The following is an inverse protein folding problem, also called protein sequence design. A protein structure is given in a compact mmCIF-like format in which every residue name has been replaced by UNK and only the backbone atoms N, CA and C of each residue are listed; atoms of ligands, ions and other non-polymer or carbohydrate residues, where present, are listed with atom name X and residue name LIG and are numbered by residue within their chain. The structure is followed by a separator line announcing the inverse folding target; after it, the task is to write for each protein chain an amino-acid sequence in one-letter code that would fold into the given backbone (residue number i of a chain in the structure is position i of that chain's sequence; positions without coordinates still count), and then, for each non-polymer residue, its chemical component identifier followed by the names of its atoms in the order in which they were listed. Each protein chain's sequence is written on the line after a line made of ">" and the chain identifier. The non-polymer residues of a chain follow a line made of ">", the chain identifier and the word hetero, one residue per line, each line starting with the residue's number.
data_IF_389117228600
#
_entry.id   IF_389117228600
#
_cell.length_a   1.000
_cell.length_b   1.000
_cell.length_c   1.000
_cell.angle_alpha   90.00
_cell.angle_beta   90.00
_cell.angle_gamma   90.00
#
_symmetry.space_group_name_H-M   'P 1'
#
loop_
_entity.id
_entity.type
_entity.pdbx_description
1 polymer ?
#
# COMPACT_ATOMS: atom_id res chain seq x y z
N UNK A 1 1.24 -18.94 -21.60
CA UNK A 1 0.54 -17.80 -20.71
C UNK A 1 -0.78 -18.40 -20.55
N UNK A 2 -1.54 -18.51 -21.80
CA UNK A 2 -3.27 -19.27 -22.07
C UNK A 2 -3.40 -20.28 -21.34
N UNK A 3 -2.59 -21.60 -21.38
CA UNK A 3 -2.86 -23.15 -20.65
C UNK A 3 -2.33 -22.47 -19.28
N UNK A 4 -1.94 -21.91 -18.52
CA UNK A 4 -1.68 -21.27 -17.26
C UNK A 4 -3.24 -20.88 -16.42
N UNK A 5 -3.29 -20.24 -17.08
CA UNK A 5 -4.91 -19.95 -17.02
C UNK A 5 -5.61 -20.27 -16.07
N UNK A 6 -6.07 -21.31 -16.92
CA UNK A 6 -7.29 -21.69 -16.71
C UNK A 6 -7.01 -22.67 -15.25
N UNK A 7 -5.90 -23.65 -15.57
CA UNK A 7 -5.24 -24.11 -14.42
C UNK A 7 -4.98 -23.15 -13.47
N UNK A 8 -4.66 -21.54 -13.27
CA UNK A 8 -4.90 -21.02 -12.25
C UNK A 8 -6.18 -20.62 -11.52
N UNK A 9 -6.78 -20.58 -12.72
CA UNK A 9 -8.46 -19.83 -12.27
C UNK A 9 -9.07 -21.28 -11.43
N UNK A 10 -8.71 -22.65 -11.61
CA UNK A 10 -9.49 -24.18 -10.86
C UNK A 10 -8.82 -23.69 -9.61
N UNK A 11 -7.10 -23.81 -9.91
CA UNK A 11 -6.61 -23.80 -8.21
C UNK A 11 -7.17 -22.82 -7.27
N UNK A 12 -7.92 -21.35 -7.64
CA UNK A 12 -7.90 -20.84 -6.98
C UNK A 12 -9.77 -20.58 -6.56
N UNK A 13 -10.53 -21.50 -7.14
CA UNK A 13 -11.75 -21.52 -7.01
C UNK A 13 -12.31 -21.26 -5.51
N UNK A 14 -11.74 -22.13 -4.96
CA UNK A 14 -11.88 -22.58 -3.06
C UNK A 14 -11.69 -20.94 -2.54
N UNK A 15 -11.16 -20.27 -3.13
CA UNK A 15 -10.56 -18.49 -2.29
C UNK A 15 -12.15 -17.49 -2.35
N UNK A 16 -12.17 -17.16 -1.00
CA UNK A 16 -13.64 -16.59 -0.97
C UNK A 16 -12.89 -14.80 -0.52
N UNK A 17 -13.04 -14.17 -1.21
CA UNK A 17 -12.79 -12.84 -1.49
C UNK A 17 -13.21 -12.04 -0.12
N UNK A 18 -13.11 -11.11 0.95
CA UNK A 18 -13.54 -10.06 1.19
C UNK A 18 -13.42 -8.76 1.38
N UNK A 19 -13.73 -8.27 1.75
CA UNK A 19 -13.77 -6.56 1.86
C UNK A 19 -12.26 -6.01 1.83
N UNK A 20 -11.94 -4.92 1.30
CA UNK A 20 -10.57 -4.45 1.97
C UNK A 20 -10.78 -3.79 3.15
N UNK A 21 -9.96 -3.91 4.24
CA UNK A 21 -9.69 -3.22 5.63
C UNK A 21 -9.05 -2.13 5.12
N UNK A 22 -7.94 -2.16 4.75
CA UNK A 22 -7.61 -0.95 4.17
C UNK A 22 -7.45 -0.49 2.47
N UNK A 23 -7.98 0.87 2.01
CA UNK A 23 -8.01 1.32 0.23
C UNK A 23 -7.22 0.71 -0.49
N UNK A 24 -7.53 -0.48 -0.97
CA UNK A 24 -6.77 -0.62 -2.31
C UNK A 24 -7.06 -0.05 -3.68
N UNK A 25 -5.62 0.47 -4.07
CA UNK A 25 -5.54 0.73 -5.96
C UNK A 25 -5.24 -0.70 -6.81
N UNK A 26 -5.97 -1.06 -7.47
CA UNK A 26 -5.56 -2.20 -8.75
C UNK A 26 -4.86 -1.21 -9.38
N UNK A 27 -3.54 -2.04 -9.86
CA UNK A 27 -3.02 -1.94 -11.10
C UNK A 27 -3.07 -2.55 -12.39
N UNK A 28 -4.50 -3.21 -11.72
CA UNK A 28 -5.53 -4.02 -13.29
C UNK A 28 -5.98 -3.05 -13.98
N UNK A 29 -6.73 -2.23 -12.78
CA UNK A 29 -7.75 -0.77 -13.73
C UNK A 29 -7.01 0.09 -13.44
N UNK A 30 -6.31 0.30 -12.58
CA UNK A 30 -5.98 1.55 -12.36
C UNK A 30 -6.71 2.67 -11.47
N UNK A 31 -7.46 1.98 -10.50
CA UNK A 31 -8.52 2.46 -9.54
C UNK A 31 -8.74 1.61 -8.40
N UNK A 32 -9.28 2.32 -7.78
CA UNK A 32 -9.85 1.56 -6.42
C UNK A 32 -10.71 0.10 -6.34
N UNK A 33 -10.40 -0.42 -5.58
CA UNK A 33 -11.23 -1.88 -5.95
C UNK A 33 -11.62 -2.19 -4.66
N UNK A 34 -12.88 -2.96 -4.86
CA UNK A 34 -13.80 -3.58 -3.49
C UNK A 34 -12.94 -4.77 -3.03
N UNK A 35 -12.20 -5.42 -2.46
CA UNK A 35 -11.85 -6.74 -1.98
C UNK A 35 -12.57 -7.81 -2.31
N UNK A 36 -13.82 -7.72 -2.39
CA UNK A 36 -14.74 -8.63 -2.82
C UNK A 36 -14.76 -9.00 -4.74
N UNK A 37 -13.70 -7.95 -4.87
CA UNK A 37 -13.49 -8.27 -6.85
C UNK A 37 -12.12 -9.02 -6.75
N UNK A 38 -11.44 -9.61 -6.26
CA UNK A 38 -10.41 -10.29 -5.90
C UNK A 38 -10.66 -11.22 -5.93
N UNK A 39 -11.18 -12.19 -6.61
CA UNK A 39 -11.09 -13.91 -7.10
C UNK A 39 -10.80 -14.65 -8.66
N UNK A 40 -10.55 -15.35 -8.64
CA UNK A 40 -9.88 -16.42 -9.02
C UNK A 40 -9.43 -15.31 -11.08
N UNK A 41 -11.02 -14.97 -11.33
CA UNK A 41 -11.00 -14.10 -12.47
C UNK A 41 -9.82 -13.15 -12.70
N UNK A 42 -9.78 -12.76 -11.15
CA UNK A 42 -9.12 -11.28 -11.05
C UNK A 42 -7.37 -11.26 -11.09
N UNK A 43 -7.22 -12.10 -10.47
CA UNK A 43 -5.81 -12.61 -10.53
C UNK A 43 -5.32 -13.57 -11.89
N UNK A 44 -6.15 -14.22 -12.41
CA UNK A 44 -6.16 -14.82 -14.09
C UNK A 44 -5.70 -13.45 -14.87
N UNK A 45 -6.29 -12.02 -15.05
CA UNK A 45 -6.78 -11.15 -15.28
C UNK A 45 -4.97 -10.11 -14.56
N UNK A 46 -4.81 -10.57 -13.50
CA UNK A 46 -3.71 -9.35 -12.97
C UNK A 46 -2.24 -10.20 -13.59
N UNK A 47 -2.39 -11.25 -13.83
CA UNK A 47 -1.01 -12.22 -14.41
C UNK A 47 -1.00 -11.72 -15.79
N UNK A 48 -1.84 -11.82 -16.77
CA UNK A 48 -2.05 -11.08 -18.20
C UNK A 48 -2.18 -9.94 -18.54
N UNK A 49 -3.15 -8.96 -18.01
CA UNK A 49 -2.87 -7.29 -18.00
C UNK A 49 -1.61 -6.74 -17.72
N UNK A 50 -1.64 -5.60 -18.87
CA UNK A 50 -0.66 -4.69 -18.11
C UNK A 50 -0.42 -4.12 -16.98
N UNK A 51 0.58 -3.72 -16.49
CA UNK A 51 0.26 -3.44 -15.15
C UNK A 51 -0.28 -1.91 -15.27
N UNK A 52 -1.04 -1.04 -14.70
CA UNK A 52 -1.10 0.18 -14.87
C UNK A 52 -0.85 1.27 -14.03
N UNK A 53 0.55 0.68 -13.18
CA UNK A 53 1.29 1.36 -12.69
C UNK A 53 1.05 3.12 -11.98
N UNK A 54 1.27 3.75 -13.09
CA UNK A 54 1.67 5.02 -13.21
C UNK A 54 0.07 5.59 -13.00
N UNK A 55 -1.19 5.14 -13.22
CA UNK A 55 -2.31 5.59 -13.21
C UNK A 55 -2.73 5.30 -11.92
N UNK A 56 -2.69 4.15 -11.67
CA UNK A 56 -2.47 3.57 -10.20
C UNK A 56 -2.25 4.96 -8.95
N UNK A 57 -0.56 5.07 -9.34
CA UNK A 57 -0.09 6.60 -8.53
C UNK A 57 -0.57 7.88 -8.37
N UNK A 58 -1.21 8.04 -10.00
CA UNK A 58 -2.15 8.74 -10.26
C UNK A 58 -2.90 9.26 -9.40
N UNK A 59 -3.66 7.94 -9.23
CA UNK A 59 -4.96 8.06 -8.54
C UNK A 59 -4.98 8.68 -6.86
N UNK A 60 -3.88 8.15 -6.35
CA UNK A 60 -3.16 8.46 -5.57
C UNK A 60 -2.84 9.64 -4.55
N UNK A 61 -2.06 10.05 -6.05
CA UNK A 61 -1.59 11.19 -5.43
C UNK A 61 -2.70 12.83 -5.75
N UNK A 62 -3.55 12.37 -6.36
CA UNK A 62 -4.83 13.40 -6.53
C UNK A 62 -5.53 13.27 -5.16
N UNK A 63 -5.43 11.74 -4.46
CA UNK A 63 -6.46 11.60 -3.07
C UNK A 63 -5.65 12.39 -1.84
N UNK A 64 -4.38 12.70 -2.11
CA UNK A 64 -3.11 13.59 -1.49
C UNK A 64 -1.98 12.52 -0.69
N UNK A 65 -2.07 11.60 -1.32
CA UNK A 65 -0.86 10.92 -1.33
C UNK A 65 0.70 11.08 -1.79
N UNK A 66 1.96 11.78 -1.08
CA UNK A 66 2.73 12.25 -0.91
C UNK A 66 4.01 11.20 -0.21
N UNK A 67 3.56 9.97 0.45
CA UNK A 67 4.92 9.42 1.02
C UNK A 67 4.15 7.93 0.98
N UNK A 68 5.08 7.17 0.43
CA UNK A 68 5.14 5.91 0.11
C UNK A 68 5.87 5.23 0.46
N UNK A 69 5.69 3.53 0.55
CA UNK A 69 6.60 2.76 1.35
C UNK A 69 6.75 1.49 0.59
N UNK A 70 7.65 0.99 -0.11
CA UNK A 70 8.09 -0.02 -0.83
C UNK A 70 8.37 -1.46 0.15
N UNK A 71 6.79 -2.58 0.49
CA UNK A 71 7.45 -3.62 1.02
C UNK A 71 7.97 -4.33 -0.07
N UNK A 72 9.03 -4.74 -0.06
CA UNK A 72 10.17 -5.63 -0.62
C UNK A 72 11.26 -5.56 -0.20
N UNK A 73 11.76 -7.19 -0.40
CA UNK A 73 13.18 -7.64 0.09
C UNK A 73 14.46 -6.29 -0.99
N UNK A 74 13.89 -5.59 -1.57
CA UNK A 74 15.20 -4.75 -2.46
C UNK A 74 14.03 -3.39 -3.35
N UNK A 75 14.05 -1.85 -2.95
CA UNK A 75 13.47 -1.07 -3.75
C UNK A 75 13.99 -1.21 -5.46
N UNK A 76 12.83 -1.54 -5.85
CA UNK A 76 12.41 -1.77 -7.81
C UNK A 76 11.86 -0.40 -8.23
N UNK A 77 10.74 0.25 -7.50
CA UNK A 77 9.74 0.71 -7.76
C UNK A 77 9.88 2.35 -7.79
N UNK A 78 10.94 2.73 -6.77
CA UNK A 78 11.54 3.64 -6.15
C UNK A 78 11.95 5.05 -7.49
N UNK A 79 12.41 4.62 -8.14
CA UNK A 79 13.08 5.65 -9.73
C UNK A 79 11.41 5.84 -10.16
N UNK A 80 10.05 4.99 -10.38
CA UNK A 80 8.84 5.33 -11.13
C UNK A 80 7.85 5.90 -10.22
N UNK A 81 8.29 5.78 -9.03
CA UNK A 81 7.77 6.61 -8.28
C UNK A 81 7.83 8.09 -8.49
N UNK A 82 9.37 8.57 -8.62
CA UNK A 82 9.79 9.68 -8.07
C UNK A 82 9.62 10.50 -9.95
N UNK A 83 9.66 9.26 -10.85
CA UNK A 83 9.23 9.54 -12.34
C UNK A 83 7.57 10.24 -12.25
N UNK A 84 6.45 9.71 -11.39
CA UNK A 84 5.11 9.65 -11.62
C UNK A 84 4.98 11.06 -10.37
N UNK A 85 5.84 11.55 -9.63
CA UNK A 85 5.78 12.20 -8.26
C UNK A 85 5.95 13.80 -9.27
N UNK A 86 7.34 13.87 -9.72
CA UNK A 86 7.75 14.69 -11.15
C UNK A 86 6.71 15.23 -12.49
N UNK A 87 6.28 14.10 -13.27
CA UNK A 87 5.19 14.27 -13.74
C UNK A 87 4.34 14.95 -13.12
N UNK A 88 3.20 14.87 -12.06
CA UNK A 88 2.71 15.57 -11.11
C UNK A 88 2.60 16.85 -10.47
N UNK A 89 4.06 17.40 -10.95
CA UNK A 89 4.87 18.27 -10.04
C UNK A 89 4.70 18.42 -8.22
N UNK A 90 4.52 17.35 -7.39
CA UNK A 90 4.12 17.19 -6.43
C UNK A 90 5.87 16.45 -5.86
N UNK A 91 6.21 17.20 -4.78
CA UNK A 91 7.05 16.67 -3.80
C UNK A 91 6.58 15.64 -3.28
N UNK A 92 7.11 14.55 -2.69
CA UNK A 92 7.16 13.28 -2.00
C UNK A 92 8.21 12.47 -1.96
N UNK A 93 8.38 10.87 -1.11
CA UNK A 93 9.15 10.64 -0.82
C UNK A 93 8.75 9.15 -0.86
N UNK A 94 9.71 8.28 -1.52
CA UNK A 94 9.82 7.00 -1.01
C UNK A 94 10.73 6.25 -0.74
N UNK A 95 9.94 5.46 0.43
CA UNK A 95 10.92 4.67 1.31
C UNK A 95 11.02 3.56 1.03
N UNK A 96 12.46 2.53 0.76
CA UNK A 96 11.93 0.95 0.79
C UNK A 96 12.04 0.64 2.65
N UNK A 97 11.53 -0.67 2.29
CA UNK A 97 11.60 -1.41 3.49
C UNK A 97 12.44 -2.03 4.27
N UNK A 98 13.33 -2.85 2.54
CA UNK A 98 14.39 -3.74 2.93
C UNK A 98 15.34 -3.20 1.60
N UNK A 99 16.49 -3.38 1.94
CA UNK A 99 17.59 -3.32 0.83
C UNK A 99 18.52 -4.84 0.64
N UNK A 100 18.06 -5.52 -0.81
CA UNK A 100 19.52 -6.60 -0.66
C UNK A 100 20.69 -6.40 -0.17
N UNK A 101 21.60 -7.34 0.27
CA UNK A 101 22.54 -6.72 1.54
C UNK A 101 22.80 -6.02 2.41
N UNK A 102 21.73 -5.68 2.69
CA UNK A 102 21.08 -4.89 3.93
C UNK A 102 21.27 -5.82 5.12
N UNK A 103 21.65 -4.84 6.49
CA UNK A 103 21.05 -5.48 7.88
C UNK A 103 20.17 -6.15 8.02
N UNK A 104 19.43 -6.91 7.48
CA UNK A 104 18.36 -7.36 7.61
C UNK A 104 17.36 -6.80 8.55
N UNK A 105 16.90 -7.46 9.45
CA UNK A 105 15.59 -6.93 10.51
C UNK A 105 16.13 -5.41 10.43
N UNK A 106 17.30 -4.95 10.68
CA UNK A 106 17.63 -3.70 11.02
C UNK A 106 17.06 -2.78 9.62
N UNK A 107 16.70 -2.89 8.42
CA UNK A 107 16.55 -2.20 7.67
C UNK A 107 14.99 -2.05 8.08
N UNK A 108 14.26 -2.53 8.54
CA UNK A 108 12.95 -2.37 8.86
C UNK A 108 12.61 -0.97 10.00
N UNK A 109 13.80 -1.16 10.90
CA UNK A 109 14.20 -0.52 12.02
C UNK A 109 14.55 1.11 11.00
N UNK A 110 15.25 1.34 10.26
CA UNK A 110 15.55 2.16 9.46
C UNK A 110 14.43 2.72 8.79
N UNK A 111 14.14 1.96 8.01
CA UNK A 111 12.71 2.38 7.13
C UNK A 111 11.39 2.80 8.28
N UNK A 112 11.11 2.53 9.57
CA UNK A 112 10.26 2.79 10.52
C UNK A 112 10.61 4.36 11.05
N UNK A 113 12.37 4.53 11.20
CA UNK A 113 13.02 5.30 11.83
C UNK A 113 12.37 6.98 10.64
N UNK A 114 12.62 7.05 9.61
CA UNK A 114 12.89 7.55 8.08
C UNK A 114 11.01 8.09 8.23
N UNK A 115 10.03 7.18 8.74
CA UNK A 115 8.46 7.30 8.41
C UNK A 115 8.31 8.17 9.60
N UNK A 116 9.07 7.83 10.72
CA UNK A 116 8.69 8.61 12.16
C UNK A 116 9.57 9.77 12.05
N UNK A 117 10.36 10.24 11.52
CA UNK A 117 10.89 11.37 11.04
C UNK A 117 10.08 12.30 10.27
N UNK A 118 9.66 12.05 9.40
CA UNK A 118 8.22 12.30 8.37
C UNK A 118 7.16 12.84 9.12
N UNK A 119 6.88 12.35 10.42
CA UNK A 119 5.68 12.72 11.22
C UNK A 119 4.66 11.51 10.73
N UNK A 120 5.24 10.33 10.57
CA UNK A 120 3.65 9.17 10.60
C UNK A 120 4.38 8.40 12.07
N UNK A 121 3.20 8.76 12.65
CA UNK A 121 3.14 7.44 13.47
C UNK A 121 3.62 6.15 13.54
N UNK A 122 5.01 5.41 14.25
CA UNK A 122 4.96 4.12 14.31
C UNK A 122 4.89 3.50 15.54
N UNK A 123 4.51 2.26 15.09
CA UNK A 123 3.78 1.28 16.59
C UNK A 123 4.61 0.34 15.87
N UNK A 124 5.12 -0.17 17.06
CA UNK A 124 6.13 -1.60 17.11
C UNK A 124 4.87 -2.82 18.04
N UNK A 125 4.52 -3.75 17.21
CA UNK A 125 4.10 -5.25 17.67
C UNK A 125 4.85 -6.25 18.48
N UNK A 126 4.76 -6.29 19.62
CA UNK A 126 5.42 -7.35 20.21
C UNK A 126 4.73 -8.94 19.89
N UNK A 127 5.24 -9.57 19.55
CA UNK A 127 4.81 -11.11 19.00
C UNK A 127 4.32 -11.15 17.35
N UNK A 128 4.48 -12.51 16.82
CA UNK A 128 3.77 -12.38 15.56
C UNK A 128 1.73 -12.60 16.02
N UNK A 129 1.45 -12.22 15.08
CA UNK A 129 -0.43 -12.15 14.92
C UNK A 129 -1.44 -11.21 15.36
N UNK A 130 -2.18 -11.45 15.50
CA UNK A 130 -3.63 -10.68 16.10
C UNK A 130 -3.91 -9.94 17.64
N UNK A 131 -2.86 -11.44 18.32
CA UNK A 131 -2.99 -11.55 19.66
C UNK A 131 -1.88 -10.49 20.17
N UNK A 132 -0.93 -9.77 19.31
CA UNK A 132 -0.08 -9.19 19.65
C UNK A 132 0.12 -7.60 19.78
N UNK A 133 -0.24 -7.17 21.01
CA UNK A 133 -0.09 -5.69 21.96
C UNK A 133 0.32 -5.13 21.31
N UNK A 134 -0.22 -3.78 21.06
CA UNK A 134 0.30 -2.54 19.73
C UNK A 134 1.09 -1.59 21.70
N UNK A 135 2.72 -1.84 21.46
CA UNK A 135 3.53 -0.87 21.80
C UNK A 135 3.54 0.40 20.88
N UNK A 136 3.23 1.94 21.21
CA UNK A 136 3.73 2.81 21.12
C UNK A 136 5.64 2.79 20.97
N UNK A 137 5.98 2.45 19.99
CA UNK A 137 7.56 3.37 20.19
C UNK A 137 8.04 4.53 20.03
N UNK A 138 7.68 5.36 21.04
CA UNK A 138 7.83 7.19 20.63
C UNK A 138 8.36 7.40 21.54
N UNK A 139 9.53 8.26 22.01
CA UNK A 139 10.23 9.30 23.22
C UNK A 139 8.84 10.48 22.55
N UNK A 140 8.71 11.36 23.75
CA UNK A 140 8.13 12.52 24.08
C UNK A 140 7.68 13.43 22.81
N UNK A 141 6.83 13.68 22.23
CA UNK A 141 6.80 14.90 21.48
C UNK A 141 6.83 15.94 22.03
N UNK A 142 7.89 17.25 21.21
CA UNK A 142 7.84 17.65 21.27
C UNK A 142 7.40 18.23 20.10
N UNK A 143 5.98 19.23 19.99
CA UNK A 143 5.50 19.54 19.14
C UNK A 143 5.70 20.13 17.91
N UNK A 144 6.13 19.80 16.64
CA UNK A 144 6.24 20.50 15.80
C UNK A 144 5.09 20.16 14.60
N UNK A 145 4.26 20.94 14.58
CA UNK A 145 3.10 20.65 13.58
C UNK A 145 3.21 20.50 12.54
N UNK A 146 2.22 19.99 11.80
CA UNK A 146 1.96 19.49 10.08
C UNK A 146 0.88 18.77 9.90
N UNK A 147 0.02 19.12 9.44
CA UNK A 147 -1.18 18.66 7.95
C UNK A 147 -1.64 16.88 8.69
N UNK A 148 -2.82 17.27 9.13
CA UNK A 148 -3.72 15.73 9.61
C UNK A 148 -4.09 15.11 7.95
N UNK A 149 -3.82 14.60 7.51
CA UNK A 149 -4.47 13.69 6.66
C UNK A 149 -5.85 12.30 6.91
N UNK A 150 -6.86 12.89 6.64
CA UNK A 150 -8.07 12.45 7.02
C UNK A 150 -8.65 11.81 5.78
N UNK A 151 -8.18 9.99 6.25
CA UNK A 151 -9.18 9.28 5.79
C UNK A 151 -10.32 9.34 6.41
N UNK A 152 -11.38 9.43 5.19
CA UNK A 152 -12.66 9.88 5.60
C UNK A 152 -13.47 8.59 5.36
N UNK A 153 -14.11 7.38 6.00
CA UNK A 153 -15.16 6.83 5.57
C UNK A 153 -15.93 7.39 5.32
N UNK A 154 -16.56 7.73 4.35
CA UNK A 154 -17.81 8.41 3.95
C UNK A 154 -18.84 6.56 4.03
N UNK A 155 -19.55 6.91 5.11
CA UNK A 155 -20.92 6.18 5.05
C UNK A 155 -22.10 6.64 3.69
N UNK A 156 -22.01 6.49 2.76
CA UNK A 156 -23.63 6.27 2.00
C UNK A 156 -24.49 6.07 2.63
N UNK A 157 -25.17 7.67 3.83
CA UNK A 157 -26.20 7.21 4.30
C UNK A 157 -27.14 7.75 3.25
N UNK A 158 -28.10 6.62 2.06
CA UNK A 158 -29.14 6.79 1.11
C UNK A 158 -30.35 7.02 2.17
N UNK A 159 -30.35 7.89 2.12
CA UNK A 159 -31.84 8.58 3.22
C UNK A 159 -32.88 9.15 2.01
N UNK A 160 -33.60 7.53 2.16
CA UNK A 160 -35.30 8.09 1.67
C UNK A 160 -35.71 8.74 0.26
N UNK A 161 -36.45 7.84 -0.57
CA UNK A 161 -38.25 8.48 -0.56
C UNK A 161 -38.49 7.04 -0.19
#
# INVERSE_FOLDING_TARGET
>A
MEPLLDELVAGLEGIVAMPTQVPLVSTVTGAAIDGRALGASYWARNLRAPVAFAAAIDGLLREGADLFLEAGPHPVLAPALQQCLAHAGREGQAIASMRRDGPGAGELGTAAAALWTLGVRVAAIDGPGEEAGWRFVGARRQALGRGRCRWRRERQARGRS
#
